data_IF_821990972118
#
_entry.id   IF_821990972118
#
_cell.length_a   1.000
_cell.length_b   1.000
_cell.length_c   1.000
_cell.angle_alpha   90.00
_cell.angle_beta   90.00
_cell.angle_gamma   90.00
#
_symmetry.space_group_name_H-M   'P 1'
#
loop_
_entity.id
_entity.type
_entity.pdbx_description
1 polymer ?
#
# COMPACT_ATOMS: atom_id res chain seq x y z
N UNK A 1 -1.77 -11.17 -8.09
CA UNK A 1 -3.33 -10.78 -8.49
C UNK A 1 -3.76 -9.55 -7.89
N UNK A 2 -4.54 -8.58 -8.83
CA UNK A 2 -4.91 -7.48 -8.19
C UNK A 2 -6.71 -7.31 -8.36
N UNK A 3 -7.22 -7.28 -7.42
CA UNK A 3 -8.72 -7.09 -7.91
C UNK A 3 -9.09 -6.41 -6.74
N UNK A 4 -9.88 -5.47 -8.12
CA UNK A 4 -10.32 -4.14 -7.53
C UNK A 4 -11.50 -3.64 -8.49
N UNK A 5 -12.82 -3.75 -7.86
CA UNK A 5 -13.63 -3.36 -8.56
C UNK A 5 -14.64 -2.80 -7.40
N UNK A 6 -15.58 -1.71 -7.82
CA UNK A 6 -16.32 -1.09 -6.63
C UNK A 6 -17.19 -1.34 -6.11
N UNK A 7 -17.14 -3.04 -5.85
CA UNK A 7 -17.82 -4.08 -5.08
C UNK A 7 -17.03 -4.69 -4.40
N UNK A 8 -16.86 -4.53 -3.02
CA UNK A 8 -15.91 -5.05 -2.09
C UNK A 8 -15.99 -6.58 -2.18
N UNK A 9 -17.65 -6.86 -2.24
CA UNK A 9 -18.36 -8.37 -1.82
C UNK A 9 -17.37 -9.10 -3.24
N UNK A 10 -17.83 -8.55 -4.30
CA UNK A 10 -16.59 -9.27 -5.69
C UNK A 10 -15.14 -9.15 -5.37
N UNK A 11 -14.96 -8.25 -4.95
CA UNK A 11 -13.22 -8.42 -4.51
C UNK A 11 -13.44 -9.47 -3.65
N UNK A 12 -13.58 -9.74 -2.67
CA UNK A 12 -13.63 -10.80 -1.41
C UNK A 12 -13.46 -12.06 -2.06
N UNK A 13 -15.09 -12.08 -2.74
CA UNK A 13 -15.65 -13.74 -3.21
C UNK A 13 -14.40 -14.15 -4.14
N UNK A 14 -13.61 -13.26 -5.22
CA UNK A 14 -12.36 -13.79 -5.70
C UNK A 14 -11.62 -13.70 -5.20
N UNK A 15 -11.33 -13.44 -4.26
CA UNK A 15 -9.69 -13.61 -3.46
C UNK A 15 -9.83 -14.67 -2.93
N UNK A 16 -11.65 -15.54 -2.20
CA UNK A 16 -11.27 -16.30 -1.97
C UNK A 16 -11.39 -17.58 -2.74
N UNK A 17 -12.47 -17.27 -3.54
CA UNK A 17 -11.77 -18.67 -4.89
C UNK A 17 -10.42 -18.89 -5.35
N UNK A 18 -9.95 -17.70 -5.82
CA UNK A 18 -8.14 -17.35 -6.01
C UNK A 18 -7.38 -18.53 -5.43
N UNK A 19 -7.63 -17.95 -4.12
CA UNK A 19 -6.66 -18.48 -2.70
C UNK A 19 -7.34 -20.32 -3.00
N UNK A 20 -8.44 -20.62 -3.24
CA UNK A 20 -8.79 -22.04 -2.91
C UNK A 20 -8.24 -22.58 -4.42
N UNK A 21 -8.11 -22.03 -5.39
CA UNK A 21 -7.90 -22.80 -6.57
C UNK A 21 -5.84 -22.73 -6.88
N UNK A 22 -5.22 -21.47 -6.10
CA UNK A 22 -3.68 -21.33 -5.64
C UNK A 22 -3.08 -22.48 -5.25
N UNK A 23 -3.71 -22.47 -3.79
CA UNK A 23 -3.29 -23.49 -2.67
C UNK A 23 -3.41 -25.00 -3.11
N UNK A 24 -4.71 -25.43 -3.96
CA UNK A 24 -4.05 -26.88 -4.86
C UNK A 24 -2.62 -27.36 -5.79
N UNK A 25 -2.40 -25.94 -6.28
CA UNK A 25 -1.15 -25.89 -7.03
C UNK A 25 0.14 -25.88 -6.67
N UNK A 26 0.16 -25.62 -5.41
CA UNK A 26 1.36 -24.77 -4.50
C UNK A 26 1.61 -23.39 -5.19
N UNK A 27 0.76 -22.62 -5.76
CA UNK A 27 1.99 -21.17 -6.19
C UNK A 27 0.87 -20.74 -5.28
N UNK A 28 2.03 -19.82 -4.21
CA UNK A 28 1.51 -18.45 -3.61
C UNK A 28 1.70 -16.89 -4.49
N UNK A 29 0.29 -16.55 -4.69
CA UNK A 29 0.09 -15.76 -5.14
C UNK A 29 -0.37 -14.68 -4.35
N UNK A 30 0.20 -13.56 -4.27
CA UNK A 30 -0.23 -12.44 -3.45
C UNK A 30 -1.51 -11.92 -3.76
N UNK A 31 -2.28 -11.60 -3.23
CA UNK A 31 -3.65 -11.11 -3.03
C UNK A 31 -3.76 -9.33 -2.86
N UNK A 32 -3.81 -9.17 -3.92
CA UNK A 32 -4.37 -7.45 -3.60
C UNK A 32 -5.82 -6.87 -3.60
N UNK A 33 -6.28 -6.72 -3.33
CA UNK A 33 -7.50 -5.94 -3.27
C UNK A 33 -8.02 -5.01 -2.67
N UNK A 34 -9.12 -4.13 -3.37
CA UNK A 34 -9.99 -3.46 -2.69
C UNK A 34 -10.89 -3.40 -2.01
N UNK A 35 -10.90 -2.72 -0.12
CA UNK A 35 -11.99 -3.20 0.65
C UNK A 35 -11.79 -2.30 1.56
N UNK A 36 -13.14 -1.66 1.95
CA UNK A 36 -13.42 -0.50 3.11
C UNK A 36 -12.96 -0.85 4.29
N UNK A 37 -13.36 -2.10 4.79
CA UNK A 37 -14.08 -3.01 5.67
C UNK A 37 -12.64 -3.58 6.35
N UNK A 38 -12.33 -2.01 7.26
CA UNK A 38 -11.24 -3.15 8.10
C UNK A 38 -11.11 -3.95 9.19
N UNK A 39 -12.46 -4.61 9.47
CA UNK A 39 -12.67 -5.67 10.64
C UNK A 39 -12.23 -6.65 9.69
N UNK A 40 -13.42 -6.90 8.71
CA UNK A 40 -13.07 -7.86 7.68
C UNK A 40 -11.55 -8.24 6.94
N UNK A 41 -10.68 -6.86 7.03
CA UNK A 41 -9.86 -7.00 6.16
C UNK A 41 -8.51 -7.39 7.11
N UNK A 42 -8.81 -7.55 8.34
CA UNK A 42 -8.17 -8.19 9.26
C UNK A 42 -8.19 -9.36 9.68
N UNK A 43 -9.84 -10.25 9.74
CA UNK A 43 -10.09 -11.32 9.59
C UNK A 43 -9.45 -12.09 8.52
N UNK A 44 -9.53 -11.30 7.22
CA UNK A 44 -8.89 -12.18 5.91
C UNK A 44 -7.24 -11.94 6.03
N UNK A 45 -6.84 -11.40 6.55
CA UNK A 45 -5.15 -11.25 6.47
C UNK A 45 -4.41 -12.63 7.33
N UNK A 46 -5.91 -12.97 8.50
CA UNK A 46 -5.06 -14.20 9.18
C UNK A 46 -5.62 -15.81 8.05
N UNK A 47 -7.09 -15.25 8.10
CA UNK A 47 -7.09 -16.22 6.86
C UNK A 47 -6.69 -16.43 5.61
N UNK A 48 -5.99 -15.31 4.56
CA UNK A 48 -5.54 -15.60 3.39
C UNK A 48 -4.14 -14.99 3.70
N UNK A 49 -3.34 -16.19 3.62
CA UNK A 49 -2.00 -16.30 2.91
C UNK A 49 -1.48 -14.81 1.98
N UNK A 50 -0.26 -14.19 2.10
CA UNK A 50 0.20 -13.26 1.16
C UNK A 50 -0.65 -12.08 0.85
N UNK A 51 -1.88 -11.44 1.79
CA UNK A 51 -2.92 -10.67 1.50
C UNK A 51 -2.30 -9.71 1.75
N UNK A 52 -3.71 -9.02 1.25
CA UNK A 52 -3.33 -7.26 1.32
C UNK A 52 -4.55 -6.76 1.02
N UNK A 53 -5.36 -6.25 1.78
CA UNK A 53 -6.52 -4.92 1.72
C UNK A 53 -6.08 -3.62 1.69
N UNK A 54 -6.00 -2.68 0.39
CA UNK A 54 -6.58 -1.41 0.60
C UNK A 54 -7.61 -1.03 0.60
N UNK A 55 -8.22 0.08 1.40
CA UNK A 55 -9.28 0.82 1.12
C UNK A 55 -8.71 2.49 0.34
N UNK A 56 -9.38 2.62 -0.62
CA UNK A 56 -9.34 3.66 -1.81
C UNK A 56 -9.15 5.20 -1.12
N UNK A 57 -9.67 5.36 -0.39
CA UNK A 57 -9.44 6.54 0.77
C UNK A 57 -8.86 6.67 1.31
N UNK A 58 -8.10 5.81 1.95
CA UNK A 58 -6.85 5.80 2.74
C UNK A 58 -5.56 6.08 1.83
N UNK A 59 -5.27 5.60 0.45
CA UNK A 59 -4.42 5.69 -0.15
C UNK A 59 -4.06 6.67 -0.65
N UNK A 60 -4.72 7.83 -0.79
CA UNK A 60 -4.50 9.55 -1.10
C UNK A 60 -4.91 10.38 0.50
N UNK A 61 -4.93 10.02 0.94
CA UNK A 61 -4.87 10.53 2.63
C UNK A 61 -3.71 10.93 3.27
N UNK A 62 -3.10 10.37 3.05
CA UNK A 62 -1.49 10.81 3.54
C UNK A 62 -1.12 11.60 2.53
N UNK A 63 -1.05 11.91 1.35
CA UNK A 63 -0.87 12.82 0.46
C UNK A 63 -1.38 14.04 0.68
N UNK A 64 -2.52 14.07 1.15
CA UNK A 64 -3.85 15.35 1.35
C UNK A 64 -3.48 15.90 2.65
N UNK A 65 -2.86 15.21 3.34
CA UNK A 65 -2.82 15.52 4.94
C UNK A 65 -1.68 16.37 4.88
N UNK A 66 -0.55 15.65 4.53
CA UNK A 66 0.81 16.12 4.05
C UNK A 66 1.21 17.22 3.54
N UNK A 67 0.14 17.32 2.53
CA UNK A 67 0.10 19.08 1.44
C UNK A 67 -0.98 19.86 2.59
N UNK A 68 -1.88 19.59 3.37
CA UNK A 68 -2.75 20.56 4.29
C UNK A 68 -1.47 20.87 5.49
N UNK A 69 -0.24 20.50 5.78
CA UNK A 69 0.67 20.46 6.85
C UNK A 69 1.45 21.78 5.96
N UNK A 70 1.68 22.44 5.38
CA UNK A 70 2.02 23.39 4.64
C UNK A 70 3.43 23.35 4.47
N UNK A 71 4.22 22.42 4.62
CA UNK A 71 5.77 22.43 4.71
C UNK A 71 6.09 22.38 3.17
N UNK A 72 7.54 22.73 3.27
CA UNK A 72 8.50 22.68 1.65
C UNK A 72 8.55 21.46 1.10
N UNK A 73 8.09 20.52 1.81
CA UNK A 73 7.67 19.04 1.75
C UNK A 73 6.77 18.67 0.77
N UNK A 74 7.13 17.72 -0.49
CA UNK A 74 6.37 17.47 -1.53
C UNK A 74 5.92 16.49 -1.31
N UNK A 75 5.83 15.11 -0.71
CA UNK A 75 5.26 14.37 -0.09
C UNK A 75 6.11 13.35 0.56
N UNK A 76 5.60 12.28 1.57
CA UNK A 76 6.52 10.92 1.81
C UNK A 76 6.09 9.79 0.73
N UNK A 77 6.70 8.51 1.07
CA UNK A 77 6.57 7.35 0.69
C UNK A 77 6.84 6.36 1.34
N UNK A 78 6.93 5.27 1.52
CA UNK A 78 7.48 4.48 2.08
C UNK A 78 7.47 3.52 1.03
N UNK A 79 9.37 2.80 1.29
CA UNK A 79 9.66 2.29 0.05
C UNK A 79 10.13 0.79 1.17
N UNK A 80 9.74 -0.12 1.37
CA UNK A 80 9.43 -1.44 2.60
C UNK A 80 9.06 -0.93 3.75
N UNK A 81 10.19 -0.81 4.53
CA UNK A 81 10.11 -0.27 6.24
C UNK A 81 10.92 1.14 6.29
N UNK A 82 11.48 1.95 5.06
CA UNK A 82 12.01 3.09 4.85
C UNK A 82 10.87 4.14 4.41
N UNK A 83 10.75 5.27 5.35
CA UNK A 83 10.12 6.26 4.99
C UNK A 83 10.62 7.27 4.65
N UNK A 84 10.32 7.38 2.72
CA UNK A 84 11.49 8.87 2.51
C UNK A 84 10.60 10.18 1.99
N UNK A 85 11.31 11.03 2.14
CA UNK A 85 11.24 12.26 2.21
C UNK A 85 11.20 12.50 1.03
N UNK A 86 10.12 13.87 0.53
CA UNK A 86 10.58 14.43 -0.81
C UNK A 86 10.72 15.92 -1.06
N UNK A 87 11.91 16.74 -0.92
CA UNK A 87 12.04 17.92 -0.53
C UNK A 87 12.02 18.65 -2.08
N UNK A 88 12.10 19.74 -2.27
CA UNK A 88 11.66 21.07 -3.15
C UNK A 88 13.25 21.26 -3.00
N UNK A 89 14.29 21.11 -3.60
CA UNK A 89 15.28 21.72 -3.99
C UNK A 89 15.58 22.54 -4.77
N UNK A 90 15.38 24.04 -4.29
CA UNK A 90 15.29 25.40 -4.85
C UNK A 90 16.46 25.79 -5.48
N UNK A 91 17.42 25.32 -5.24
CA UNK A 91 18.93 25.28 -6.01
C UNK A 91 19.80 23.99 -5.70
N UNK A 92 20.06 23.74 -6.95
CA UNK A 92 20.92 22.71 -7.25
C UNK A 92 22.40 23.03 -6.57
N UNK A 93 23.31 23.07 -5.54
CA UNK A 93 24.43 23.47 -5.66
C UNK A 93 24.61 21.69 -4.83
N UNK A 94 25.61 21.10 -5.62
CA UNK A 94 25.84 19.45 -5.21
C UNK A 94 27.04 20.17 -4.01
N UNK A 95 26.47 19.54 -2.95
CA UNK A 95 27.14 19.58 -1.57
C UNK A 95 27.55 17.75 -1.34
N UNK A 96 28.53 17.76 -2.01
CA UNK A 96 28.84 16.08 -1.75
C UNK A 96 29.06 16.06 0.31
N UNK A 97 28.66 14.81 0.90
CA UNK A 97 28.86 15.15 2.27
C UNK A 97 28.68 12.96 2.18
N UNK A 98 29.98 12.57 1.94
CA UNK A 98 30.74 11.62 2.25
C UNK A 98 30.89 12.35 3.96
N UNK A 99 30.00 11.69 4.78
CA UNK A 99 30.19 11.45 6.38
C UNK A 99 29.98 10.45 7.32
N UNK A 100 30.72 9.48 6.50
CA UNK A 100 30.75 8.17 7.72
C UNK A 100 32.06 8.40 8.41
N UNK A 101 32.22 8.99 9.38
CA UNK A 101 33.03 8.45 10.78
C UNK A 101 32.47 8.62 12.19
#
# INVERSE_FOLDING_TARGET
MLIVTSDDSVNIKTAIAVRRVTQEVNNNVRLVIHSADKKLNDCLKEALENFVAYDAAELPAEAIANRALGDENRGFFNLGKHRLQMLKIKDWKFKSVLSFV
#
